data_IF_411983677977
#
_entry.id   IF_411983677977
#
_cell.length_a   1.000
_cell.length_b   1.000
_cell.length_c   1.000
_cell.angle_alpha   90.00
_cell.angle_beta   90.00
_cell.angle_gamma   90.00
#
_symmetry.space_group_name_H-M   'P 1'
#
loop_
_entity.id
_entity.type
_entity.pdbx_description
1 polymer ?
#
# COMPACT_ATOMS: atom_id res chain seq x y z
N UNK A 1 0.38 5.89 -17.05
CA UNK A 1 -0.42 6.20 -18.00
C UNK A 1 -0.48 7.94 -18.12
N UNK A 2 -1.04 8.74 -18.89
CA UNK A 2 -1.12 10.51 -19.07
C UNK A 2 -2.58 11.08 -19.59
N UNK A 3 -3.16 12.20 -19.28
CA UNK A 3 -4.56 12.43 -19.85
C UNK A 3 -3.75 13.11 -21.50
N UNK A 4 -4.73 13.20 -22.19
CA UNK A 4 -5.50 12.83 -23.42
C UNK A 4 -4.69 14.69 -24.03
N UNK A 5 -5.21 15.66 -23.02
CA UNK A 5 -4.70 17.09 -22.52
C UNK A 5 -4.28 17.35 -21.79
N UNK A 6 -3.10 17.82 -22.35
CA UNK A 6 -1.60 18.93 -20.97
C UNK A 6 -1.34 19.82 -21.89
N UNK A 7 -1.33 21.02 -21.33
CA UNK A 7 -0.29 21.66 -21.12
C UNK A 7 0.80 22.18 -20.38
N UNK A 8 0.75 21.66 -19.07
CA UNK A 8 1.70 22.06 -18.47
C UNK A 8 2.49 20.74 -17.60
N UNK A 9 3.23 20.53 -16.76
CA UNK A 9 3.51 19.65 -16.00
C UNK A 9 2.42 19.09 -14.83
N UNK A 10 2.36 17.68 -14.74
CA UNK A 10 1.11 17.40 -14.20
C UNK A 10 0.99 16.72 -13.01
N UNK A 11 0.77 16.83 -12.05
CA UNK A 11 0.93 15.50 -10.55
C UNK A 11 0.15 14.47 -11.03
N UNK A 12 1.37 13.95 -9.85
CA UNK A 12 1.30 12.46 -10.76
C UNK A 12 0.61 11.43 -9.44
N UNK A 13 -0.03 10.23 -9.54
CA UNK A 13 -0.33 9.79 -8.39
C UNK A 13 0.32 8.15 -9.22
N UNK A 14 0.75 7.44 -8.22
CA UNK A 14 1.50 6.13 -7.65
C UNK A 14 0.72 5.41 -7.04
N UNK A 15 0.68 4.18 -7.77
CA UNK A 15 -0.46 3.50 -7.29
C UNK A 15 0.21 2.02 -6.15
N UNK A 16 0.05 1.72 -5.43
CA UNK A 16 0.37 -0.06 -5.34
C UNK A 16 -0.37 -0.51 -4.74
N UNK A 17 -0.44 -2.17 -5.35
CA UNK A 17 -1.18 -2.94 -5.40
C UNK A 17 -1.84 -3.93 -3.85
N UNK A 18 -3.13 -4.40 -3.97
CA UNK A 18 -3.60 -5.38 -2.92
C UNK A 18 -2.75 -6.65 -3.12
N UNK A 19 -2.70 -7.34 -1.59
CA UNK A 19 -1.95 -8.71 -1.72
C UNK A 19 -2.66 -9.63 -2.99
N UNK A 20 -1.45 -10.61 -3.51
CA UNK A 20 -2.05 -11.48 -4.76
C UNK A 20 -2.25 -10.54 -6.29
N UNK A 21 -2.55 -9.19 -5.81
CA UNK A 21 -3.14 -8.63 -7.40
C UNK A 21 -2.19 -8.39 -8.53
N UNK A 22 -2.07 -8.40 -9.16
CA UNK A 22 -1.70 -8.01 -10.68
C UNK A 22 -1.90 -6.42 -11.27
N UNK A 23 -1.11 -5.85 -12.10
CA UNK A 23 -1.05 -4.50 -12.22
C UNK A 23 -2.49 -4.33 -12.98
N UNK A 24 -3.62 -5.23 -13.89
CA UNK A 24 -4.67 -4.90 -14.51
C UNK A 24 -3.85 -4.68 -16.02
N UNK A 25 -5.39 -4.70 -16.81
CA UNK A 25 -5.26 -4.20 -17.75
C UNK A 25 -5.15 -2.85 -17.99
N UNK A 26 -4.41 -2.57 -18.84
CA UNK A 26 -4.12 -0.95 -19.29
C UNK A 26 -6.20 -0.26 -19.22
N UNK A 27 -7.02 -0.76 -19.85
CA UNK A 27 -8.26 -0.35 -20.06
C UNK A 27 -8.95 -0.42 -18.55
N UNK A 28 -8.78 -0.93 -17.53
CA UNK A 28 -8.98 -0.92 -15.94
C UNK A 28 -7.94 -0.08 -15.29
N UNK A 29 -7.05 0.76 -15.90
CA UNK A 29 -6.32 1.92 -15.10
C UNK A 29 -6.87 3.25 -15.47
N UNK A 30 -7.78 3.74 -15.72
CA UNK A 30 -8.33 5.05 -16.59
C UNK A 30 -8.63 5.51 -15.73
N UNK A 31 -8.96 5.60 -14.24
CA UNK A 31 -9.57 6.50 -13.50
C UNK A 31 -8.34 7.63 -13.05
N UNK A 32 -7.39 7.82 -12.82
CA UNK A 32 -6.46 8.97 -12.67
C UNK A 32 -5.93 9.22 -13.79
N UNK A 33 -5.71 9.19 -14.59
CA UNK A 33 -5.73 10.05 -16.24
C UNK A 33 -7.12 10.18 -16.65
N UNK A 34 -8.28 10.06 -16.61
CA UNK A 34 -9.43 10.73 -16.61
C UNK A 34 -9.53 11.86 -15.93
N UNK A 35 -9.11 12.05 -14.88
CA UNK A 35 -9.46 12.87 -13.41
C UNK A 35 -7.94 14.27 -13.64
N UNK A 36 -7.49 13.90 -14.46
CA UNK A 36 -6.09 14.93 -14.80
C UNK A 36 -5.30 14.68 -14.38
N UNK A 37 -4.72 13.14 -13.89
CA UNK A 37 -3.16 13.01 -12.84
C UNK A 37 -2.53 12.10 -14.18
N UNK A 38 -1.24 12.42 -13.83
CA UNK A 38 -0.55 11.63 -14.94
C UNK A 38 -0.20 10.07 -13.52
N UNK A 39 -0.31 9.21 -13.96
CA UNK A 39 -0.64 7.85 -13.53
C UNK A 39 0.43 6.43 -13.53
N UNK A 40 0.96 6.12 -12.40
CA UNK A 40 1.79 5.30 -12.32
C UNK A 40 1.46 3.92 -11.45
N UNK A 41 1.28 2.83 -12.00
CA UNK A 41 0.56 1.67 -11.30
C UNK A 41 1.94 0.80 -11.27
N UNK A 42 2.76 0.53 -9.85
CA UNK A 42 3.91 -0.52 -9.61
C UNK A 42 3.09 -1.96 -9.03
N UNK A 43 3.85 -3.10 -10.43
CA UNK A 43 3.26 -3.98 -10.39
C UNK A 43 4.07 -5.02 -9.09
N UNK A 44 3.81 -5.79 -8.21
CA UNK A 44 4.42 -5.92 -6.95
C UNK A 44 5.57 -7.45 -7.20
N UNK A 45 6.14 -6.97 -7.09
CA UNK A 45 7.43 -8.49 -7.43
C UNK A 45 7.05 -9.58 -6.60
N UNK A 46 6.90 -11.01 -7.03
CA UNK A 46 6.23 -12.20 -6.75
C UNK A 46 5.38 -12.40 -6.44
N UNK A 47 3.97 -11.69 -6.61
CA UNK A 47 3.35 -11.66 -6.33
C UNK A 47 2.17 -11.21 -8.43
N UNK A 48 0.82 -11.99 -8.10
CA UNK A 48 0.14 -11.54 -9.19
C UNK A 48 -0.81 -12.42 -9.32
N UNK A 49 -1.78 -12.09 -10.45
CA UNK A 49 -2.81 -12.81 -11.19
C UNK A 49 -3.92 -13.91 -10.05
N UNK A 50 -4.00 -13.20 -9.01
CA UNK A 50 -4.72 -13.88 -7.88
C UNK A 50 -6.32 -13.41 -8.38
N UNK A 51 -6.68 -11.89 -8.42
CA UNK A 51 -7.57 -11.52 -8.15
C UNK A 51 -7.89 -10.31 -9.44
N UNK A 52 -6.48 -9.78 -9.65
CA UNK A 52 -6.20 -8.54 -10.94
C UNK A 52 -4.65 -9.33 -11.68
N UNK A 53 -5.37 -9.68 -12.86
CA UNK A 53 -4.22 -9.66 -14.16
C UNK A 53 -2.71 -8.83 -14.51
N UNK A 54 -2.15 -9.68 -14.00
CA UNK A 54 0.04 -9.49 -14.13
C UNK A 54 0.67 -10.02 -13.23
N UNK A 55 1.91 -10.17 -13.35
CA UNK A 55 2.71 -10.92 -12.70
C UNK A 55 4.15 -10.42 -12.77
N UNK A 56 4.52 -10.36 -11.97
CA UNK A 56 6.15 -9.86 -11.76
C UNK A 56 7.17 -10.89 -10.84
N UNK A 57 7.89 -11.78 -11.52
CA UNK A 57 8.94 -12.41 -10.68
C UNK A 57 9.77 -11.62 -9.54
N UNK A 58 9.78 -12.17 -8.71
CA UNK A 58 11.12 -11.81 -7.58
C UNK A 58 12.19 -12.06 -7.82
N UNK A 59 12.97 -12.25 -8.78
CA UNK A 59 14.74 -12.60 -9.47
C UNK A 59 15.47 -13.08 -7.74
N UNK A 60 15.99 -13.87 -7.93
CA UNK A 60 16.67 -14.33 -6.89
C UNK A 60 16.06 -15.07 -5.57
N UNK A 61 14.61 -15.25 -5.36
CA UNK A 61 13.69 -15.74 -4.50
C UNK A 61 13.27 -17.39 -5.30
N UNK A 62 13.83 -17.44 -6.11
CA UNK A 62 12.43 -18.40 -7.11
C UNK A 62 11.48 -17.59 -8.13
N UNK A 63 12.27 -18.21 -9.69
CA UNK A 63 11.83 -17.25 -10.82
C UNK A 63 10.18 -17.11 -10.40
N UNK A 64 9.07 -17.41 -10.17
CA UNK A 64 7.87 -17.13 -10.31
C UNK A 64 7.00 -16.57 -9.67
N UNK A 65 5.87 -15.71 -9.99
CA UNK A 65 5.38 -15.22 -8.53
C UNK A 65 4.99 -16.54 -7.60
N UNK A 66 4.66 -15.86 -6.81
CA UNK A 66 4.69 -16.89 -5.48
C UNK A 66 3.68 -16.49 -4.30
N UNK A 67 2.63 -16.72 -4.49
CA UNK A 67 1.03 -16.36 -4.06
C UNK A 67 0.25 -17.40 -3.51
N UNK A 68 -0.17 -17.46 -2.27
CA UNK A 68 -0.03 -17.17 -1.21
C UNK A 68 1.29 -17.53 -0.56
N UNK A 69 2.11 -16.95 0.39
CA UNK A 69 2.94 -17.04 1.29
C UNK A 69 4.39 -15.94 1.07
N UNK A 70 3.97 -14.77 0.48
CA UNK A 70 5.05 -14.12 0.98
C UNK A 70 4.98 -13.10 2.01
N UNK A 71 4.43 -13.48 3.15
CA UNK A 71 3.99 -12.82 4.15
C UNK A 71 5.41 -13.76 5.34
N UNK A 72 5.76 -14.66 4.76
CA UNK A 72 6.68 -15.32 5.70
C UNK A 72 7.54 -15.66 4.93
N UNK A 73 8.18 -15.31 3.73
CA UNK A 73 9.55 -15.26 3.04
C UNK A 73 10.57 -14.28 3.43
N UNK A 74 11.49 -14.68 4.34
CA UNK A 74 12.19 -14.22 5.32
C UNK A 74 12.01 -13.64 6.28
N UNK A 75 11.14 -14.15 6.91
CA UNK A 75 10.52 -13.70 8.11
C UNK A 75 11.15 -13.55 9.50
N UNK A 76 12.08 -14.58 9.33
CA UNK A 76 13.20 -14.67 10.61
C UNK A 76 14.37 -13.32 10.50
N UNK A 77 14.50 -12.43 9.36
CA UNK A 77 15.80 -11.77 9.35
C UNK A 77 15.35 -10.24 8.16
N UNK A 78 15.51 -9.02 9.62
CA UNK A 78 14.95 -8.02 8.30
C UNK A 78 15.80 -7.85 7.00
N UNK A 79 17.06 -8.46 6.83
CA UNK A 79 17.76 -8.34 6.22
C UNK A 79 17.24 -9.03 4.29
N UNK A 80 16.54 -9.95 4.65
CA UNK A 80 16.35 -11.19 3.80
C UNK A 80 14.54 -11.06 3.59
N UNK A 81 13.64 -10.48 4.86
CA UNK A 81 12.33 -10.21 4.62
C UNK A 81 11.68 -9.49 3.53
N UNK A 82 11.09 -10.37 3.05
CA UNK A 82 10.15 -10.00 1.26
C UNK A 82 10.14 -8.64 1.49
N UNK A 83 9.24 -8.24 2.21
CA UNK A 83 9.14 -6.07 2.25
C UNK A 83 10.20 -5.82 2.15
N UNK A 84 11.42 -5.86 2.70
CA UNK A 84 12.60 -4.52 2.33
C UNK A 84 12.53 -4.79 0.93
N UNK A 85 12.56 -5.84 -0.09
CA UNK A 85 12.74 -5.43 -1.42
C UNK A 85 11.59 -4.70 -1.64
N UNK A 86 10.17 -4.87 -1.21
CA UNK A 86 9.05 -4.56 -2.00
C UNK A 86 8.99 -2.77 -2.00
N UNK A 87 9.42 -2.74 -0.66
CA UNK A 87 9.14 -1.17 -0.26
C UNK A 87 10.22 -0.27 -0.64
N UNK A 88 11.52 -1.19 -0.84
CA UNK A 88 12.28 -0.32 -2.10
C UNK A 88 12.14 -0.23 -3.07
N UNK A 89 11.44 -1.50 -3.80
CA UNK A 89 10.45 -0.91 -4.99
C UNK A 89 9.43 0.37 -4.84
N UNK A 90 8.76 0.24 -4.07
CA UNK A 90 8.05 1.66 -3.68
C UNK A 90 8.54 2.62 -3.92
N UNK A 91 9.28 3.10 -3.14
CA UNK A 91 10.49 4.04 -3.11
C UNK A 91 11.03 4.48 -4.38
N UNK A 92 11.55 3.40 -5.05
CA UNK A 92 11.77 3.60 -6.12
C UNK A 92 10.83 3.63 -7.68
N UNK A 93 9.80 3.59 -7.54
CA UNK A 93 8.15 3.87 -8.30
C UNK A 93 8.23 5.46 -7.77
N UNK A 94 8.14 5.74 -6.55
CA UNK A 94 8.28 7.21 -6.77
C UNK A 94 9.42 7.91 -7.84
N UNK A 95 10.27 7.43 -7.17
CA UNK A 95 11.85 8.42 -8.06
C UNK A 95 11.24 8.31 -9.57
N UNK A 96 11.23 6.84 -10.25
CA UNK A 96 10.81 6.83 -11.85
C UNK A 96 9.60 7.79 -11.73
N UNK A 97 8.33 8.23 -11.05
CA UNK A 97 7.38 9.03 -11.41
C UNK A 97 8.08 10.40 -11.64
N UNK A 98 8.66 10.55 -10.52
CA UNK A 98 9.77 12.00 -10.70
C UNK A 98 10.10 12.60 -11.95
N UNK A 99 11.33 11.38 -12.39
CA UNK A 99 12.05 11.18 -13.14
C UNK A 99 11.31 11.33 -14.61
N UNK A 100 9.94 10.94 -14.88
CA UNK A 100 9.58 11.20 -16.10
C UNK A 100 9.37 13.11 -16.61
N UNK A 101 8.95 13.50 -17.56
CA UNK A 101 9.56 14.70 -18.31
C UNK A 101 8.07 15.57 -17.81
N UNK A 102 6.80 15.17 -18.34
CA UNK A 102 5.72 15.48 -17.96
C UNK A 102 5.28 15.62 -16.39
N UNK A 103 5.80 14.68 -16.09
CA UNK A 103 5.57 14.34 -14.02
C UNK A 103 5.75 16.11 -13.17
N UNK A 104 5.53 16.99 -12.44
CA UNK A 104 5.54 17.53 -11.29
C UNK A 104 6.10 17.12 -10.05
N UNK A 105 7.19 17.13 -10.22
CA UNK A 105 8.09 16.50 -9.18
C UNK A 105 7.55 16.69 -7.45
N UNK A 106 6.83 17.82 -7.50
CA UNK A 106 6.50 18.17 -6.27
C UNK A 106 5.09 17.82 -6.26
N UNK A 107 4.37 17.31 -6.92
CA UNK A 107 2.76 16.65 -6.84
C UNK A 107 2.60 15.55 -6.94
N UNK A 108 3.44 14.70 -6.27
CA UNK A 108 3.47 13.42 -6.25
C UNK A 108 2.46 12.88 -5.24
N UNK A 109 1.60 11.71 -5.42
CA UNK A 109 0.94 11.36 -4.37
C UNK A 109 1.27 9.66 -4.51
N UNK A 110 0.85 9.26 -3.41
CA UNK A 110 0.83 7.16 -3.32
C UNK A 110 -0.50 7.16 -2.46
N UNK A 111 -1.28 6.17 -3.31
CA UNK A 111 -1.88 5.10 -3.10
C UNK A 111 -2.35 3.58 -3.09
N UNK A 112 -3.12 3.10 -2.62
CA UNK A 112 -3.45 1.79 -2.58
C UNK A 112 -4.43 1.19 -1.80
N UNK A 113 -5.00 0.01 -1.89
CA UNK A 113 -6.10 -0.93 -1.05
C UNK A 113 -5.40 -1.71 -0.41
N UNK A 114 -5.12 -2.30 0.48
CA UNK A 114 -4.95 -3.16 1.49
C UNK A 114 -3.18 -3.20 1.56
N UNK A 115 -2.53 -4.01 1.19
CA UNK A 115 -1.43 -3.84 1.13
C UNK A 115 -1.11 -2.86 0.24
N UNK A 116 -1.51 -2.37 -0.49
CA UNK A 116 -1.20 -1.05 -1.26
C UNK A 116 -1.29 0.29 -0.15
N UNK A 117 -2.45 0.13 0.46
CA UNK A 117 -2.66 1.02 1.56
C UNK A 117 -0.95 1.02 2.30
N UNK A 118 -0.81 0.11 3.11
CA UNK A 118 0.56 -0.49 3.73
C UNK A 118 1.65 -0.10 2.99
N UNK A 119 2.11 -0.19 1.95
CA UNK A 119 3.18 0.13 1.08
C UNK A 119 2.53 1.79 0.88
N UNK A 120 1.98 2.38 -0.02
CA UNK A 120 1.62 3.60 0.63
C UNK A 120 2.33 4.75 1.73
N UNK A 121 2.17 4.50 2.95
CA UNK A 121 2.44 4.45 4.21
C UNK A 121 4.08 4.09 4.24
N UNK A 122 4.44 3.22 4.03
CA UNK A 122 5.92 2.91 4.03
C UNK A 122 6.80 3.88 2.79
N UNK A 123 5.98 4.24 1.77
CA UNK A 123 6.71 4.96 0.93
C UNK A 123 7.01 6.44 1.54
N UNK A 124 5.27 6.81 2.11
CA UNK A 124 5.39 8.73 2.24
C UNK A 124 6.60 8.39 3.46
N UNK A 125 6.82 7.05 4.47
CA UNK A 125 7.62 7.71 5.64
C UNK A 125 9.28 7.02 5.34
N UNK A 126 9.78 6.69 3.95
CA UNK A 126 10.57 6.30 3.19
C UNK A 126 11.37 7.79 2.41
N UNK A 127 10.56 8.29 1.76
CA UNK A 127 10.53 9.36 0.83
C UNK A 127 9.74 10.30 1.03
N UNK A 128 10.10 11.69 0.63
CA UNK A 128 8.93 12.72 0.19
C UNK A 128 8.05 12.87 -0.99
N UNK A 129 6.89 12.59 -0.44
CA UNK A 129 5.69 12.69 -1.19
C UNK A 129 4.66 13.95 -0.83
N UNK A 130 4.31 14.54 -1.70
CA UNK A 130 3.36 15.40 -1.38
C UNK A 130 1.84 14.94 -0.56
N UNK A 131 1.12 14.10 -0.94
CA UNK A 131 -0.10 12.88 -0.23
C UNK A 131 -0.30 11.79 -0.14
N UNK A 132 -0.71 11.50 0.53
CA UNK A 132 -0.64 9.43 1.16
C UNK A 132 -1.72 9.76 1.29
N UNK A 133 -2.28 8.36 0.63
CA UNK A 133 -3.64 8.16 0.68
C UNK A 133 -4.18 6.36 0.79
N UNK A 134 -4.02 5.89 1.72
CA UNK A 134 -4.07 4.99 1.90
C UNK A 134 -5.29 4.14 2.53
N UNK A 135 -5.98 3.21 1.54
CA UNK A 135 -7.34 2.88 1.90
C UNK A 135 -6.79 1.76 2.45
N UNK A 136 -7.82 1.69 3.59
CA UNK A 136 -7.92 0.13 4.50
C UNK A 136 -6.72 -0.53 5.03
N UNK A 137 -5.50 0.41 4.77
CA UNK A 137 -4.57 -0.27 4.64
C UNK A 137 -4.03 -1.39 5.65
N UNK A 138 -3.38 -2.58 4.82
CA UNK A 138 -2.97 -3.82 5.54
C UNK A 138 -1.29 -3.47 6.07
N UNK A 139 -0.49 -4.52 6.61
CA UNK A 139 0.63 -4.30 7.09
C UNK A 139 0.71 -3.40 8.57
N UNK A 140 -0.40 -3.22 9.27
CA UNK A 140 -0.30 -2.33 10.08
C UNK A 140 -0.28 -2.80 11.35
N UNK A 141 0.19 -2.88 12.83
CA UNK A 141 0.53 -3.35 13.84
C UNK A 141 0.23 -5.03 13.86
N UNK A 142 1.04 -5.43 12.99
CA UNK A 142 1.08 -6.86 12.73
C UNK A 142 0.72 -7.81 14.37
N UNK A 143 1.42 -7.61 15.44
CA UNK A 143 1.28 -8.11 16.71
C UNK A 143 -0.33 -8.23 16.96
N UNK A 144 -1.18 -7.33 16.60
CA UNK A 144 -2.35 -6.96 17.14
C UNK A 144 -3.23 -7.79 15.95
N UNK A 145 -3.06 -7.20 14.67
CA UNK A 145 -3.29 -8.24 13.45
C UNK A 145 -3.75 -9.87 13.72
N UNK A 146 -2.04 -10.18 13.52
CA UNK A 146 -2.55 -11.70 13.93
C UNK A 146 -3.35 -12.73 14.92
N UNK A 147 -3.44 -11.72 16.08
CA UNK A 147 -4.17 -11.84 17.22
C UNK A 147 -5.50 -11.91 17.10
N UNK A 148 -6.59 -11.35 16.42
CA UNK A 148 -7.53 -10.70 16.59
C UNK A 148 -8.49 -11.45 15.25
N UNK A 149 -7.79 -11.58 13.93
CA UNK A 149 -7.81 -12.10 12.44
C UNK A 149 -7.64 -13.71 12.84
N UNK A 150 -8.20 -14.21 11.58
CA UNK A 150 -7.74 -15.25 10.92
C UNK A 150 -8.14 -15.85 9.69
N UNK A 151 -7.91 -14.33 9.19
CA UNK A 151 -8.01 -14.30 7.31
C UNK A 151 -6.63 -14.04 6.84
N UNK A 152 -6.87 -14.85 5.54
CA UNK A 152 -5.49 -14.02 5.02
C UNK A 152 -5.10 -12.51 4.44
N UNK A 153 -4.49 -11.75 4.49
CA UNK A 153 -2.86 -12.57 4.58
C UNK A 153 -2.57 -12.64 5.90
N UNK A 154 -2.71 -12.08 6.57
CA UNK A 154 -2.48 -12.36 8.47
C UNK A 154 -1.99 -13.45 8.71
N UNK A 155 -2.98 -14.45 8.39
CA UNK A 155 -3.01 -15.95 8.33
C UNK A 155 -1.77 -16.67 8.63
N UNK A 156 -1.00 -16.28 7.48
CA UNK A 156 0.27 -16.94 6.69
C UNK A 156 1.06 -16.56 7.79
N UNK A 157 1.38 -15.60 8.88
CA UNK A 157 2.40 -15.42 9.86
C UNK A 157 1.81 -15.76 11.40
N UNK A 158 0.41 -16.33 11.71
CA UNK A 158 -0.17 -16.66 12.52
C UNK A 158 0.17 -18.34 12.32
N UNK A 159 0.09 -18.85 11.09
CA UNK A 159 0.47 -20.22 10.65
C UNK A 159 1.95 -20.72 11.12
N UNK A 160 2.91 -19.83 10.73
CA UNK A 160 4.08 -19.59 10.78
C UNK A 160 4.81 -19.84 12.30
N UNK A 161 3.95 -19.05 13.18
CA UNK A 161 4.34 -18.55 14.58
C UNK A 161 3.45 -19.71 15.09
N UNK A 162 2.69 -20.32 14.89
CA UNK A 162 2.07 -21.75 15.55
C UNK A 162 2.84 -22.49 15.23
N UNK A 163 3.25 -23.07 14.27
CA UNK A 163 4.32 -23.95 13.84
C UNK A 163 5.46 -24.27 14.75
N UNK A 164 6.13 -22.98 14.77
CA UNK A 164 7.28 -22.37 15.10
C UNK A 164 7.39 -21.30 16.38
N UNK A 165 6.87 -22.58 17.17
CA UNK A 165 6.37 -21.34 18.50
C UNK A 165 7.81 -20.61 19.19
N UNK A 166 8.75 -21.18 19.29
CA UNK A 166 10.34 -20.50 19.68
C UNK A 166 10.30 -19.78 18.99
N UNK A 167 10.31 -19.51 17.80
CA UNK A 167 10.49 -18.21 16.54
C UNK A 167 9.59 -16.79 16.90
N UNK A 168 8.68 -16.86 17.36
CA UNK A 168 7.40 -15.63 17.72
C UNK A 168 8.10 -14.70 17.66
N UNK A 169 9.12 -14.66 18.79
CA UNK A 169 9.85 -12.85 18.88
C UNK A 169 10.40 -12.51 17.85
N UNK A 170 11.16 -13.69 17.48
CA UNK A 170 12.21 -12.96 16.27
C UNK A 170 11.37 -12.94 15.15
N UNK A 171 10.32 -13.51 14.86
CA UNK A 171 8.96 -13.18 14.00
C UNK A 171 8.58 -11.77 13.71
N UNK A 172 8.65 -11.49 15.56
CA UNK A 172 7.80 -9.80 15.57
C UNK A 172 8.90 -8.86 15.22
N UNK A 173 10.01 -9.18 16.15
CA UNK A 173 11.17 -8.55 15.92
C UNK A 173 11.34 -8.29 14.43
N UNK A 174 11.64 -8.85 13.40
CA UNK A 174 11.64 -8.51 12.07
C UNK A 174 10.65 -7.60 11.24
N UNK A 175 9.59 -8.15 12.05
CA UNK A 175 8.07 -7.37 11.70
C UNK A 175 7.92 -5.85 11.94
N UNK A 176 8.90 -5.85 13.00
CA UNK A 176 8.42 -4.13 13.30
C UNK A 176 9.53 -3.20 12.50
N UNK A 177 10.41 -4.05 11.36
CA UNK A 177 10.98 -3.26 10.87
C UNK A 177 10.01 -3.01 9.98
N UNK A 178 9.42 -3.31 9.72
CA UNK A 178 7.81 -3.11 8.52
C UNK A 178 6.49 -2.79 8.91
N UNK A 179 6.33 -2.84 10.09
CA UNK A 179 5.06 -1.98 10.35
C UNK A 179 4.60 -0.99 9.76
N UNK A 180 3.39 -0.52 9.33
CA UNK A 180 2.61 0.56 8.94
C UNK A 180 2.29 1.84 9.90
N UNK A 181 2.73 1.16 11.09
CA UNK A 181 2.29 2.20 12.04
C UNK A 181 3.86 3.34 12.38
N UNK A 182 4.97 2.11 12.06
CA UNK A 182 6.23 3.25 12.18
C UNK A 182 6.64 3.84 11.35
N UNK A 183 6.13 3.66 10.07
CA UNK A 183 6.21 4.76 8.80
C UNK A 183 5.22 5.72 9.04
N UNK A 184 4.24 5.52 9.40
CA UNK A 184 2.76 6.48 9.72
C UNK A 184 4.21 7.17 10.61
N UNK A 185 4.65 7.36 11.49
CA UNK A 185 5.43 8.11 12.25
C UNK A 185 6.31 9.51 11.83
N UNK A 186 6.63 8.90 10.44
CA UNK A 186 7.68 9.31 9.96
C UNK A 186 7.01 10.02 8.50
N UNK A 187 5.71 9.40 8.22
CA UNK A 187 5.24 10.20 7.38
C UNK A 187 4.62 11.78 7.34
N UNK A 188 5.31 12.94 6.36
CA UNK A 188 4.90 14.14 6.90
C UNK A 188 3.73 14.50 5.30
N UNK A 189 3.42 13.75 4.57
CA UNK A 189 2.33 14.15 3.22
C UNK A 189 1.55 14.50 3.91
N UNK A 190 0.62 15.44 3.58
CA UNK A 190 -0.99 15.70 3.80
C UNK A 190 -1.63 14.12 3.61
N UNK A 191 -2.15 13.66 4.24
CA UNK A 191 -3.14 12.39 3.85
C UNK A 191 -4.06 12.32 4.21
N UNK A 192 -5.23 11.31 3.41
CA UNK A 192 -6.51 11.08 3.47
C UNK A 192 -6.51 9.49 3.72
N UNK A 193 -6.81 9.01 4.77
CA UNK A 193 -7.06 7.62 5.23
C UNK A 193 -8.40 7.02 4.70
N UNK A 194 -9.15 5.77 4.01
CA UNK A 194 -9.84 5.09 4.95
C UNK A 194 -10.04 4.31 5.56
N UNK A 195 -11.14 3.54 6.25
CA UNK A 195 -11.12 2.50 7.27
C UNK A 195 -12.74 1.89 6.61
N UNK A 196 -12.85 0.43 7.07
CA UNK A 196 -14.46 0.22 7.42
C UNK A 196 -14.16 -0.69 8.47
N UNK A 197 -15.54 -0.53 9.03
CA UNK A 197 -15.56 -0.98 10.27
C UNK A 197 -15.89 -2.44 10.53
N UNK A 198 -16.40 -2.98 9.81
CA UNK A 198 -16.79 -4.77 9.37
C UNK A 198 -15.51 -5.48 8.43
N UNK A 199 -14.11 -4.60 8.83
CA UNK A 199 -13.14 -5.66 8.09
C UNK A 199 -12.67 -6.33 8.61
N UNK A 200 -13.02 -7.37 8.44
CA UNK A 200 -12.16 -8.66 9.03
C UNK A 200 -10.86 -8.97 9.09
N UNK A 201 -10.43 -8.58 7.15
CA UNK A 201 -8.95 -8.78 6.76
C UNK A 201 -7.61 -7.54 7.57
N UNK A 202 -8.06 -6.50 6.95
CA UNK A 202 -7.40 -5.54 7.86
C UNK A 202 -8.03 -4.60 8.91
N UNK A 203 -8.32 -5.17 9.91
CA UNK A 203 -9.36 -4.86 11.24
C UNK A 203 -9.22 -2.96 11.71
N UNK A 204 -9.88 -2.29 12.00
CA UNK A 204 -10.32 -1.31 11.96
C UNK A 204 -9.39 -0.55 13.00
N UNK A 205 -9.28 -1.38 13.94
CA UNK A 205 -7.80 -1.32 14.94
C UNK A 205 -6.72 -0.95 14.74
N UNK A 206 -6.42 -1.64 13.99
CA UNK A 206 -5.29 -1.57 12.83
C UNK A 206 -4.66 -0.47 11.88
N UNK A 207 -5.67 -0.37 11.59
CA UNK A 207 -5.75 0.90 11.11
C UNK A 207 -5.65 2.36 11.40
N UNK A 208 -6.81 2.35 12.71
CA UNK A 208 -6.59 3.64 13.29
C UNK A 208 -5.59 3.88 14.10
N UNK A 209 -4.00 2.67 14.73
CA UNK A 209 -3.23 2.70 14.86
C UNK A 209 -2.08 3.44 13.65
N UNK A 210 -2.08 3.10 12.58
CA UNK A 210 -1.40 3.60 11.49
C UNK A 210 -1.82 5.59 11.37
N UNK A 211 -3.37 5.70 11.53
CA UNK A 211 -3.74 7.09 11.40
C UNK A 211 -3.65 7.48 12.66
N UNK A 212 -3.78 6.88 14.21
CA UNK A 212 -3.44 7.78 15.17
C UNK A 212 -1.98 8.10 15.24
N UNK A 213 -1.37 7.47 14.61
CA UNK A 213 0.52 7.98 15.00
C UNK A 213 0.80 8.43 13.65
N UNK A 214 0.01 9.17 12.37
CA UNK A 214 0.72 9.69 11.54
C UNK A 214 0.94 10.88 11.34
N UNK A 215 2.30 11.47 11.36
CA UNK A 215 3.03 12.73 11.66
C UNK A 215 2.39 13.96 10.88
N UNK A 216 1.97 13.58 9.69
CA UNK A 216 1.25 14.63 8.72
C UNK A 216 0.07 15.26 9.25
N UNK A 217 -0.63 16.18 8.33
CA UNK A 217 -1.85 16.53 9.00
C UNK A 217 -2.48 15.46 7.87
N UNK A 218 -3.54 14.97 8.71
CA UNK A 218 -4.20 13.93 8.16
C UNK A 218 -5.96 13.98 8.61
N UNK A 219 -6.93 13.42 7.68
CA UNK A 219 -7.64 12.73 7.38
C UNK A 219 -8.49 11.76 7.22
N UNK A 220 -9.45 10.92 7.82
CA UNK A 220 -10.25 9.84 7.30
C UNK A 220 -11.53 9.85 7.15
N UNK A 221 -11.64 8.91 5.83
CA UNK A 221 -13.06 8.78 5.59
C UNK A 221 -13.29 6.47 6.47
N UNK A 222 -14.74 7.36 7.17
CA UNK A 222 -15.31 5.69 7.83
C UNK A 222 -16.43 5.40 7.32
N UNK A 223 -16.15 4.38 6.70
CA UNK A 223 -17.44 3.05 6.08
C UNK A 223 -17.56 2.03 6.86
N UNK A 224 -18.85 2.90 8.15
CA UNK A 224 -18.84 2.02 9.18
C UNK A 224 -19.83 0.73 9.02
N UNK A 225 -20.80 0.14 7.56
CA UNK A 225 -21.45 -1.77 7.40
C UNK A 225 -20.53 -1.55 6.58
N UNK A 226 -19.36 -1.70 5.63
CA UNK A 226 -18.79 -2.48 4.69
C UNK A 226 -17.67 -2.71 5.62
N UNK A 227 -16.95 -3.92 4.66
CA UNK A 227 -15.82 -4.74 5.08
C UNK A 227 -14.25 -4.32 3.92
N UNK A 228 -14.04 -5.53 4.32
CA UNK A 228 -12.44 -4.66 3.27
C UNK A 228 -12.60 -4.58 1.78
N UNK A 229 -13.93 -4.24 1.54
CA UNK A 229 -14.15 -3.46 0.08
C UNK A 229 -13.81 -2.19 0.42
N UNK A 230 -14.06 -1.91 1.70
CA UNK A 230 -13.89 -0.34 2.25
C UNK A 230 -14.68 0.54 1.39
N UNK A 231 -14.79 1.98 1.23
CA UNK A 231 -15.68 2.98 -0.06
C UNK A 231 -15.83 2.53 -1.62
N UNK A 232 -14.83 1.55 -2.22
CA UNK A 232 -14.74 1.61 -3.40
C UNK A 232 -14.73 2.70 -4.43
N UNK A 233 -15.41 3.24 -5.20
CA UNK A 233 -15.60 3.87 -5.94
C UNK A 233 -16.44 5.68 -5.05
N UNK A 234 -16.96 5.34 -3.95
CA UNK A 234 -17.20 6.81 -3.38
C UNK A 234 -15.81 6.68 -2.90
N UNK A 235 -14.78 5.80 -2.40
CA UNK A 235 -13.55 6.51 -1.75
C UNK A 235 -12.62 6.85 -2.88
N UNK A 236 -13.41 6.88 -4.00
CA UNK A 236 -11.95 6.90 -5.37
C UNK A 236 -12.67 8.36 -5.67
N UNK A 237 -13.71 8.91 -5.33
CA UNK A 237 -14.19 10.07 -5.51
C UNK A 237 -13.86 11.30 -4.27
N UNK A 238 -13.56 10.62 -3.31
CA UNK A 238 -13.28 11.29 -2.00
C UNK A 238 -11.93 11.97 -2.57
N UNK A 239 -10.83 10.74 -2.82
CA UNK A 239 -9.48 11.11 -3.23
C UNK A 239 -9.58 12.15 -4.15
N UNK A 240 -10.50 11.98 -5.48
CA UNK A 240 -9.93 12.78 -6.46
C UNK A 240 -10.49 14.22 -6.33
N UNK A 241 -11.54 14.11 -5.41
CA UNK A 241 -11.83 15.58 -4.77
C UNK A 241 -10.32 16.67 -3.45
N UNK A 242 -9.90 15.50 -3.25
CA UNK A 242 -9.08 15.68 -2.39
C UNK A 242 -7.92 15.90 -2.75
N UNK A 243 -7.02 15.65 -3.79
CA UNK A 243 -6.28 15.80 -4.68
C UNK A 243 -6.37 16.97 -5.66
N UNK A 244 -7.96 17.61 -6.19
CA UNK A 244 -8.64 18.45 -7.03
C UNK A 244 -7.99 20.16 -6.02
N UNK A 245 -8.76 19.53 -5.00
CA UNK A 245 -8.62 20.97 -3.75
C UNK A 245 -7.18 21.35 -3.77
N UNK A 246 -6.06 20.66 -3.62
CA UNK A 246 -4.61 20.93 -3.60
C UNK A 246 -3.93 21.46 -4.84
N UNK A 247 -4.47 20.77 -6.02
CA UNK A 247 -3.43 20.86 -6.72
C UNK A 247 -4.06 21.12 -7.95
N UNK A 248 -5.80 21.77 -8.02
CA UNK A 248 -6.35 22.13 -9.18
C UNK A 248 -7.15 23.96 -9.17
#
# INVERSE_FOLDING_TARGET
>A
MLPKQRAEKLPCVVEYIGYGGGRSLPTECLLWASAGFAYLLMDTRGQGSSWSTGDTPDLGAGANPAFPGVMTNGILDPQTYYYRRLFTDAVRAVAAARSHEVVDEKRVAVTGGSQGGGISLAAAGLTDVAVCMPDVPFLCHYRRATTIVNTHPYQEIRLFCKTHRDKTETVFNTLKYFDGVHFATRAKAKTLFSVALMDDICPPSTVYAAYNHYAGEKDIRVYEFNGHEGGQGFQNLEKIKFLQKLWM
#
